data_IF_735538679505
#
_entry.id   IF_735538679505
#
_cell.length_a   1.000
_cell.length_b   1.000
_cell.length_c   1.000
_cell.angle_alpha   90.00
_cell.angle_beta   90.00
_cell.angle_gamma   90.00
#
_symmetry.space_group_name_H-M   'P 1'
#
loop_
_entity.id
_entity.type
_entity.pdbx_description
1 polymer ?
#
# COMPACT_ATOMS: atom_id res chain seq x y z
N UNK A 1 29.73 8.24 -6.75
CA UNK A 1 30.25 6.17 -5.97
C UNK A 1 28.99 7.03 -4.58
N UNK A 2 27.88 5.60 -5.11
CA UNK A 2 26.78 5.49 -4.62
C UNK A 2 27.28 4.95 -3.33
N UNK A 3 27.21 5.92 -1.84
CA UNK A 3 27.39 4.73 -0.87
C UNK A 3 26.10 3.48 -0.09
N UNK A 4 26.76 2.70 0.15
CA UNK A 4 25.85 1.30 0.10
C UNK A 4 25.40 1.59 1.53
N UNK A 5 24.15 1.58 2.06
CA UNK A 5 23.30 1.03 3.15
C UNK A 5 22.82 -0.10 3.34
N UNK A 6 23.15 -0.85 3.43
CA UNK A 6 22.67 -2.50 3.15
C UNK A 6 22.86 -2.74 1.44
N UNK A 7 22.82 -3.58 1.63
CA UNK A 7 23.13 -4.69 -0.22
C UNK A 7 22.53 -4.49 -0.97
N UNK A 8 21.05 -4.31 -0.27
CA UNK A 8 19.75 -4.05 -1.46
C UNK A 8 19.46 -3.05 -1.72
N UNK A 9 19.63 -1.85 -0.91
CA UNK A 9 18.40 -0.48 -0.71
C UNK A 9 19.52 0.57 -1.03
N UNK A 10 18.88 1.16 -2.00
CA UNK A 10 19.65 2.65 -2.81
C UNK A 10 18.87 4.00 -1.65
N UNK A 11 20.12 4.73 -1.56
CA UNK A 11 19.74 6.31 -1.30
C UNK A 11 18.46 6.45 -2.06
N UNK A 12 17.83 6.50 -3.24
CA UNK A 12 17.08 6.93 -4.10
C UNK A 12 15.80 6.19 -3.63
N UNK A 13 15.67 4.97 -3.66
CA UNK A 13 14.43 3.96 -2.90
C UNK A 13 14.12 4.75 -1.27
N UNK A 14 14.94 4.75 -0.35
CA UNK A 14 14.80 5.80 0.72
C UNK A 14 14.10 7.26 0.47
N UNK A 15 14.91 7.70 -0.04
CA UNK A 15 14.26 9.12 -0.72
C UNK A 15 12.90 9.15 -1.06
N UNK A 16 12.45 8.30 -1.68
CA UNK A 16 11.19 7.82 -2.59
C UNK A 16 9.99 7.36 -1.02
N UNK A 17 10.72 6.72 -0.82
CA UNK A 17 10.16 6.46 0.35
C UNK A 17 9.72 7.62 1.35
N UNK A 18 10.55 8.26 1.85
CA UNK A 18 10.49 9.00 2.42
C UNK A 18 9.53 10.36 2.06
N UNK A 19 9.83 10.79 0.78
CA UNK A 19 8.44 11.52 -0.13
C UNK A 19 7.27 10.78 -0.13
N UNK A 20 6.76 10.08 -0.36
CA UNK A 20 5.56 9.16 -0.48
C UNK A 20 4.99 9.12 0.87
N UNK A 21 5.52 8.93 2.33
CA UNK A 21 5.03 9.17 3.60
C UNK A 21 4.70 10.85 3.55
N UNK A 22 5.63 11.58 3.27
CA UNK A 22 5.15 13.03 3.52
C UNK A 22 4.13 13.69 3.18
N UNK A 23 3.32 12.94 1.39
CA UNK A 23 2.41 13.49 0.62
C UNK A 23 1.27 12.49 1.06
N UNK A 24 1.52 11.60 1.97
CA UNK A 24 0.15 10.58 2.79
C UNK A 24 -0.13 11.78 3.81
N UNK A 25 1.13 12.18 4.80
CA UNK A 25 0.49 12.59 5.86
C UNK A 25 0.22 14.02 5.53
N UNK A 26 0.42 14.91 4.28
CA UNK A 26 -0.04 16.06 3.95
C UNK A 26 -1.21 16.14 3.45
N UNK A 27 -1.68 14.50 2.84
CA UNK A 27 -3.38 14.25 2.56
C UNK A 27 -4.27 14.04 3.79
N UNK A 28 -3.79 13.54 4.08
CA UNK A 28 -4.46 13.03 5.97
C UNK A 28 -4.76 14.43 6.68
N UNK A 29 -4.07 15.22 6.69
CA UNK A 29 -3.95 16.76 7.56
C UNK A 29 -5.45 17.19 7.45
N UNK A 30 -6.16 16.54 5.33
CA UNK A 30 -7.30 17.65 5.25
C UNK A 30 -8.44 17.17 5.88
N UNK A 31 -8.06 16.16 6.29
CA UNK A 31 -9.60 15.12 6.88
C UNK A 31 -9.36 15.55 8.61
N UNK A 32 -8.23 16.13 8.98
CA UNK A 32 -8.33 16.17 10.55
C UNK A 32 -7.90 14.96 11.25
N UNK A 33 -7.63 13.78 11.07
CA UNK A 33 -7.18 13.05 11.65
C UNK A 33 -6.01 13.07 13.11
N UNK A 34 -6.29 12.75 14.06
CA UNK A 34 -5.62 13.04 14.79
C UNK A 34 -5.21 11.74 15.76
N UNK A 35 -3.93 11.17 16.00
CA UNK A 35 -3.23 10.00 16.49
C UNK A 35 -2.36 10.42 17.14
N UNK A 36 -1.67 9.92 18.21
CA UNK A 36 -0.59 9.65 18.72
C UNK A 36 0.61 9.16 18.10
N UNK A 37 0.84 9.09 16.71
CA UNK A 37 2.21 9.29 15.82
C UNK A 37 1.97 9.87 14.55
N UNK A 38 2.37 10.04 13.58
CA UNK A 38 2.55 10.33 12.34
C UNK A 38 2.47 8.50 11.07
N UNK A 39 2.88 7.79 12.12
CA UNK A 39 2.60 6.57 11.12
C UNK A 39 1.22 5.99 11.43
N UNK A 40 0.48 5.89 12.70
CA UNK A 40 -0.96 5.67 13.11
C UNK A 40 -1.92 6.86 12.61
N UNK A 41 -1.30 8.31 12.17
CA UNK A 41 -1.91 8.85 11.39
C UNK A 41 -2.36 8.60 9.44
N UNK A 42 -0.98 8.27 9.12
CA UNK A 42 -1.21 7.17 8.37
C UNK A 42 -1.91 5.99 8.11
N UNK A 43 -2.03 5.11 9.09
CA UNK A 43 -3.11 4.20 8.77
C UNK A 43 -4.31 4.35 8.71
N UNK A 44 -4.37 5.43 9.47
CA UNK A 44 -6.08 5.71 9.52
C UNK A 44 -6.92 6.63 8.65
N UNK A 45 -5.59 7.02 8.00
CA UNK A 45 -6.07 8.09 6.27
C UNK A 45 -5.92 6.76 5.25
N UNK A 46 -5.43 5.78 5.24
CA UNK A 46 -5.37 4.51 4.52
C UNK A 46 -6.56 4.08 4.77
N UNK A 47 -6.82 3.16 6.43
CA UNK A 47 -7.74 2.73 6.66
C UNK A 47 -9.21 3.27 6.36
N UNK A 48 -9.62 4.68 6.47
CA UNK A 48 -10.67 5.47 6.64
C UNK A 48 -11.06 5.78 4.72
N UNK A 49 -10.06 6.28 3.83
CA UNK A 49 -9.87 6.80 2.69
C UNK A 49 -10.04 5.71 1.72
N UNK A 50 -9.14 4.68 1.54
CA UNK A 50 -8.73 3.46 0.85
C UNK A 50 -9.32 2.03 1.11
N UNK A 51 -9.02 1.55 2.41
CA UNK A 51 -9.23 0.06 2.79
C UNK A 51 -10.83 0.12 3.05
N UNK A 52 -11.67 1.40 3.65
CA UNK A 52 -12.88 1.33 3.54
C UNK A 52 -13.99 1.15 2.76
N UNK A 53 -13.25 0.90 1.42
CA UNK A 53 -13.74 1.20 0.17
C UNK A 53 -13.60 -0.01 -0.93
N UNK A 54 -12.73 -0.75 -0.42
CA UNK A 54 -12.64 -2.07 -0.80
C UNK A 54 -13.15 -3.19 -0.45
N UNK A 55 -14.11 -4.01 -1.38
CA UNK A 55 -14.76 -5.38 -1.07
C UNK A 55 -14.59 -6.42 -2.02
N UNK A 56 -14.29 -7.52 -1.56
CA UNK A 56 -13.75 -8.47 -2.11
C UNK A 56 -14.86 -9.26 -2.23
N UNK A 57 -15.61 -9.72 -3.52
CA UNK A 57 -16.82 -10.42 -4.03
C UNK A 57 -16.40 -12.06 -3.71
N UNK A 58 -17.89 -12.60 -3.43
CA UNK A 58 -17.29 -14.03 -3.37
C UNK A 58 -16.71 -14.98 -4.53
N UNK A 59 -17.62 -14.70 -5.71
CA UNK A 59 -17.38 -14.60 -7.34
C UNK A 59 -15.88 -14.27 -7.34
N UNK A 60 -15.29 -13.27 -7.09
CA UNK A 60 -13.56 -13.17 -7.15
C UNK A 60 -12.94 -13.98 -6.30
N UNK A 61 -13.09 -14.49 -4.81
CA UNK A 61 -12.80 -15.24 -4.48
C UNK A 61 -12.11 -16.84 -5.15
N UNK A 62 -13.82 -17.98 -5.23
CA UNK A 62 -13.90 -18.86 -6.21
C UNK A 62 -13.63 -18.50 -6.92
N UNK A 63 -13.41 -17.41 -8.22
CA UNK A 63 -12.44 -17.63 -9.23
C UNK A 63 -10.89 -17.60 -9.20
N UNK A 64 -10.35 -16.71 -7.96
CA UNK A 64 -9.19 -17.16 -7.79
C UNK A 64 -8.50 -18.51 -7.09
N UNK A 65 -9.23 -19.25 -6.32
CA UNK A 65 -9.47 -20.20 -6.21
C UNK A 65 -8.93 -21.28 -7.14
N UNK A 66 -10.03 -21.10 -8.03
CA UNK A 66 -9.85 -22.36 -9.33
C UNK A 66 -9.04 -21.96 -9.99
N UNK A 67 -8.28 -20.83 -10.38
CA UNK A 67 -7.74 -20.15 -11.30
C UNK A 67 -6.23 -20.74 -11.08
N UNK A 68 -6.00 -20.42 -9.43
CA UNK A 68 -4.61 -21.13 -8.74
C UNK A 68 -4.98 -22.19 -8.02
N UNK A 69 -5.62 -23.34 -8.08
CA UNK A 69 -5.81 -24.53 -7.68
C UNK A 69 -4.56 -25.41 -6.98
N UNK A 70 -3.25 -25.47 -7.65
CA UNK A 70 -2.42 -26.01 -7.55
C UNK A 70 -2.02 -25.72 -6.74
N UNK A 71 -1.72 -24.33 -6.27
CA UNK A 71 -1.02 -23.68 -5.29
C UNK A 71 -1.28 -23.89 -4.02
N UNK A 72 -2.63 -24.31 -3.80
CA UNK A 72 -2.84 -24.68 -2.54
C UNK A 72 -2.78 -25.87 -1.85
N UNK A 73 -1.75 -26.44 -2.75
CA UNK A 73 -1.45 -28.03 -2.17
C UNK A 73 -2.80 -29.52 -2.03
N UNK A 74 -3.90 -29.00 -2.42
CA UNK A 74 -5.12 -30.32 -2.14
C UNK A 74 -5.62 -29.33 -1.31
N UNK A 75 -5.57 -28.19 -0.58
CA UNK A 75 -6.62 -27.44 0.22
C UNK A 75 -7.98 -27.46 -0.12
N UNK A 76 -9.03 -27.61 0.73
CA UNK A 76 -10.84 -27.29 -0.29
C UNK A 76 -10.68 -26.05 0.12
N UNK A 77 -11.34 -25.10 -0.87
CA UNK A 77 -11.84 -23.82 -0.70
C UNK A 77 -12.20 -23.23 0.75
N UNK A 78 -13.05 -24.00 0.99
CA UNK A 78 -13.42 -23.30 2.57
C UNK A 78 -12.16 -23.17 3.71
N UNK A 79 -11.27 -23.90 3.17
CA UNK A 79 -10.06 -23.86 4.24
C UNK A 79 -9.10 -22.95 4.01
N UNK A 80 -9.31 -21.99 2.87
CA UNK A 80 -8.67 -20.81 2.16
C UNK A 80 -9.39 -19.80 1.98
N UNK A 81 -10.26 -20.16 1.89
CA UNK A 81 -11.29 -18.89 1.62
C UNK A 81 -10.98 -17.19 2.19
N UNK A 82 -10.64 -17.57 3.79
CA UNK A 82 -10.67 -15.95 4.21
C UNK A 82 -8.94 -16.06 4.10
N UNK A 83 -7.85 -16.83 3.79
CA UNK A 83 -6.94 -16.03 3.19
C UNK A 83 -7.18 -16.13 1.96
N UNK A 84 -7.75 -16.30 0.94
CA UNK A 84 -7.88 -15.40 0.09
C UNK A 84 -8.51 -14.38 -0.24
N UNK A 85 -9.70 -13.56 0.33
CA UNK A 85 -10.09 -12.92 0.58
C UNK A 85 -9.26 -11.89 1.24
N UNK A 86 -8.48 -11.97 1.89
CA UNK A 86 -7.50 -11.18 2.77
C UNK A 86 -6.33 -10.42 1.95
N UNK A 87 -5.96 -11.81 0.92
CA UNK A 87 -4.70 -11.55 0.22
C UNK A 87 -5.54 -10.67 -0.86
N UNK A 88 -6.61 -10.61 -1.34
CA UNK A 88 -6.77 -9.84 -2.91
C UNK A 88 -7.40 -8.77 -1.93
N UNK A 89 -7.90 -8.19 -1.01
CA UNK A 89 -8.42 -7.23 -0.54
C UNK A 89 -6.83 -6.56 -0.46
N UNK A 90 -5.74 -6.75 0.13
CA UNK A 90 -4.81 -6.88 0.33
C UNK A 90 -3.51 -6.13 -1.05
N UNK A 91 -4.08 -6.98 -2.27
CA UNK A 91 -3.56 -6.34 -3.16
C UNK A 91 -4.63 -5.78 -3.66
N UNK A 92 -5.41 -5.37 -3.83
CA UNK A 92 -6.24 -4.33 -3.96
C UNK A 92 -6.19 -2.78 -3.23
N UNK A 93 -5.71 -3.28 -2.07
CA UNK A 93 -5.07 -1.86 -1.33
C UNK A 93 -3.91 -1.27 -1.40
N UNK A 94 -2.76 -2.03 -2.25
CA UNK A 94 -1.42 -2.05 -2.54
C UNK A 94 -2.41 -1.38 -3.76
N UNK A 95 -2.72 -1.30 -4.90
CA UNK A 95 -2.90 -1.05 -6.16
C UNK A 95 -3.62 0.24 -5.89
N UNK A 96 -4.39 0.50 -5.20
CA UNK A 96 -5.14 1.59 -4.80
C UNK A 96 -3.96 3.14 -4.04
N UNK A 97 -3.36 2.36 -3.21
CA UNK A 97 -2.35 3.00 -2.54
C UNK A 97 -1.31 3.67 -3.78
N UNK A 98 -0.99 2.55 -4.39
CA UNK A 98 0.18 3.23 -5.41
C UNK A 98 -0.73 4.19 -6.59
N UNK A 99 -2.23 3.97 -6.58
CA UNK A 99 -2.44 5.26 -7.68
C UNK A 99 -2.58 6.75 -6.70
N UNK A 100 -3.19 6.54 -5.41
CA UNK A 100 -3.30 8.13 -4.68
C UNK A 100 -1.66 8.53 -4.67
N UNK A 101 -0.55 7.82 -4.40
CA UNK A 101 0.92 8.04 -3.90
C UNK A 101 1.15 9.09 -5.61
N UNK A 102 0.66 8.36 -7.01
CA UNK A 102 0.93 8.34 -8.11
C UNK A 102 0.27 10.03 -8.67
N UNK A 103 -0.62 10.23 -8.16
CA UNK A 103 -1.93 11.90 -8.13
C UNK A 103 -1.27 12.61 -7.19
N UNK A 104 -0.81 12.05 -5.81
CA UNK A 104 -0.52 13.27 -5.28
C UNK A 104 1.16 13.42 -5.52
N UNK A 105 2.15 13.16 -6.34
CA UNK A 105 3.20 13.24 -6.72
C UNK A 105 2.97 14.02 -8.05
N UNK A 106 1.64 13.96 -8.72
CA UNK A 106 1.50 14.80 -10.03
C UNK A 106 1.54 15.94 -9.67
N UNK A 107 0.70 16.37 -8.07
CA UNK A 107 -0.02 17.53 -7.90
C UNK A 107 1.00 18.00 -6.64
N UNK A 108 1.99 17.68 -6.69
CA UNK A 108 2.96 18.51 -5.98
C UNK A 108 4.36 18.43 -6.90
N UNK A 109 4.87 20.14 -6.06
CA UNK A 109 6.08 20.42 -6.56
C UNK A 109 7.05 19.76 -5.62
N UNK A 110 8.32 18.58 -6.05
CA UNK A 110 8.95 17.97 -5.16
C UNK A 110 10.48 18.97 -5.77
N UNK A 111 11.19 19.37 -4.84
CA UNK A 111 12.58 19.51 -5.62
C UNK A 111 13.60 18.93 -4.33
N UNK A 112 14.45 18.48 -5.13
CA UNK A 112 15.74 17.60 -4.58
C UNK A 112 17.06 18.11 -4.30
N UNK A 113 17.64 18.67 -2.99
CA UNK A 113 18.95 18.95 -2.89
C UNK A 113 19.95 17.76 -2.65
N UNK A 114 20.50 17.86 -3.22
CA UNK A 114 21.99 16.95 -3.24
C UNK A 114 23.50 18.00 -3.19
N UNK A 115 23.22 17.94 -2.09
CA UNK A 115 25.11 18.19 -2.15
C UNK A 115 26.30 17.06 -2.11
N UNK A 116 27.26 18.42 -2.58
CA UNK A 116 28.47 16.63 -3.32
C UNK A 116 29.62 16.27 -1.60
#
# INVERSE_FOLDING_TARGET
>A
STTKISPDITIGEVLDTMINKILILREARKYRIEAPSLDQVMREYIDLKIRAFIRVGESDIEKFYQENKADFAGKEFEDVRDEIDKYLAEKELNEQLKKVVRELRRDAYIRIFIER
#
